data_IF_116925755581
#
_entry.id   IF_116925755581
#
_cell.length_a   1.000
_cell.length_b   1.000
_cell.length_c   1.000
_cell.angle_alpha   90.00
_cell.angle_beta   90.00
_cell.angle_gamma   90.00
#
_symmetry.space_group_name_H-M   'P 1'
#
loop_
_entity.id
_entity.type
_entity.pdbx_description
1 polymer ?
#
# COMPACT_ATOMS: atom_id res chain seq x y z
N UNK A 1 19.69 9.66 0.45
CA UNK A 1 19.90 11.30 0.56
C UNK A 1 18.87 11.85 0.04
N UNK A 2 18.71 13.07 -0.21
CA UNK A 2 17.96 14.12 -0.75
C UNK A 2 18.83 14.02 -2.57
N UNK A 3 19.93 13.91 -2.21
CA UNK A 3 20.40 14.26 -3.72
C UNK A 3 20.05 13.20 -4.66
N UNK A 4 20.80 11.91 -3.85
CA UNK A 4 19.88 10.84 -4.72
C UNK A 4 18.44 10.96 -5.36
N UNK A 5 17.64 11.61 -4.35
CA UNK A 5 15.89 11.76 -4.64
C UNK A 5 16.23 12.73 -5.46
N UNK A 6 16.57 13.55 -5.70
CA UNK A 6 16.45 14.82 -6.71
C UNK A 6 17.43 14.21 -7.96
N UNK A 7 18.51 13.23 -8.00
CA UNK A 7 18.74 12.91 -9.44
C UNK A 7 18.12 11.69 -9.99
N UNK A 8 17.42 10.73 -9.33
CA UNK A 8 16.48 9.94 -9.41
C UNK A 8 15.25 10.89 -10.25
N UNK A 9 14.58 11.61 -9.95
CA UNK A 9 13.61 12.11 -10.40
C UNK A 9 14.01 12.85 -11.46
N UNK A 10 14.92 13.60 -11.38
CA UNK A 10 15.18 14.43 -12.79
C UNK A 10 15.93 13.68 -14.09
N UNK A 11 16.52 12.45 -13.58
CA UNK A 11 17.06 11.66 -14.84
C UNK A 11 15.91 10.77 -15.00
N UNK A 12 15.00 10.36 -14.78
CA UNK A 12 13.08 9.59 -14.88
C UNK A 12 12.49 10.56 -15.98
N UNK A 13 12.42 11.77 -15.19
CA UNK A 13 11.52 12.80 -16.10
C UNK A 13 12.23 13.35 -17.17
N UNK A 14 13.83 13.73 -17.93
CA UNK A 14 14.35 13.85 -18.31
C UNK A 14 14.09 12.90 -19.68
N UNK A 15 13.59 11.49 -19.58
CA UNK A 15 13.38 10.95 -20.23
C UNK A 15 12.14 10.16 -20.47
N UNK A 16 11.21 10.58 -19.46
CA UNK A 16 9.87 10.30 -19.26
C UNK A 16 8.77 11.07 -20.55
N UNK A 17 8.20 10.11 -21.50
CA UNK A 17 7.10 10.72 -22.43
C UNK A 17 5.71 10.47 -22.58
N UNK A 18 5.00 11.73 -22.66
CA UNK A 18 3.83 11.33 -22.21
C UNK A 18 3.21 11.27 -20.66
N UNK A 19 3.61 10.22 -19.88
CA UNK A 19 3.00 9.63 -18.86
C UNK A 19 4.47 9.33 -17.80
N UNK A 20 4.29 9.83 -16.56
CA UNK A 20 5.27 8.91 -15.16
C UNK A 20 4.45 8.48 -14.43
N UNK A 21 4.90 7.31 -14.15
CA UNK A 21 4.57 6.73 -12.72
C UNK A 21 5.44 6.53 -11.24
N UNK A 22 5.13 7.17 -10.24
CA UNK A 22 6.11 6.98 -9.39
C UNK A 22 5.51 5.70 -8.31
N UNK A 23 5.93 4.93 -8.02
CA UNK A 23 5.67 4.43 -7.19
C UNK A 23 6.38 3.82 -5.73
N UNK A 24 5.78 4.76 -4.58
CA UNK A 24 6.52 4.26 -3.21
C UNK A 24 6.25 3.24 -2.56
N UNK A 25 6.97 2.27 -2.61
CA UNK A 25 6.65 1.01 -1.87
C UNK A 25 8.22 0.54 -1.36
N UNK A 26 7.68 -0.89 -0.24
CA UNK A 26 8.86 -1.39 0.03
C UNK A 26 9.46 -0.87 1.57
N UNK A 27 9.30 -1.73 2.55
CA UNK A 27 9.52 -1.99 3.86
C UNK A 27 8.11 -0.89 4.11
N UNK A 28 8.29 -0.26 4.85
CA UNK A 28 7.28 1.11 5.27
C UNK A 28 7.70 2.76 4.76
N UNK A 29 6.96 3.10 3.64
CA UNK A 29 7.62 4.83 3.08
C UNK A 29 7.19 5.65 4.36
N UNK A 30 6.02 5.23 4.58
CA UNK A 30 5.60 6.48 5.75
C UNK A 30 6.82 6.87 6.77
N UNK A 31 7.79 5.95 7.14
CA UNK A 31 8.71 6.46 7.95
C UNK A 31 9.13 7.35 7.55
N UNK A 32 9.46 7.25 6.07
CA UNK A 32 10.80 8.77 5.49
C UNK A 32 10.05 9.78 6.13
N UNK A 33 8.77 9.99 6.48
CA UNK A 33 8.43 11.52 7.13
C UNK A 33 7.82 11.96 5.77
N UNK A 34 7.06 13.25 5.57
CA UNK A 34 6.27 13.93 4.92
C UNK A 34 6.31 14.67 3.99
N UNK A 35 8.17 15.29 4.56
CA UNK A 35 8.72 16.46 4.40
C UNK A 35 9.42 15.93 2.91
N UNK A 36 9.88 14.52 3.19
CA UNK A 36 10.44 13.41 1.85
C UNK A 36 9.85 13.41 0.44
N UNK A 37 7.86 13.01 1.18
CA UNK A 37 7.09 13.33 -0.43
C UNK A 37 7.10 14.62 -1.15
N UNK A 38 6.73 15.34 0.15
CA UNK A 38 6.58 16.87 -0.18
C UNK A 38 7.70 17.69 -1.29
N UNK A 39 8.94 17.23 -1.04
CA UNK A 39 10.11 17.48 -2.02
C UNK A 39 10.30 16.60 -3.06
N UNK A 40 9.90 15.33 -2.55
CA UNK A 40 9.52 14.45 -4.12
C UNK A 40 8.93 15.55 -4.67
N UNK A 41 7.47 15.43 -4.76
CA UNK A 41 6.76 16.33 -5.37
C UNK A 41 7.61 17.62 -6.33
N UNK A 42 8.05 18.54 -5.11
CA UNK A 42 8.79 20.12 -5.53
C UNK A 42 9.57 19.11 -6.82
N UNK A 43 10.39 18.38 -6.78
CA UNK A 43 11.53 17.83 -7.68
C UNK A 43 10.62 17.47 -8.68
N UNK A 44 9.40 16.73 -8.94
CA UNK A 44 8.46 16.30 -9.84
C UNK A 44 8.09 17.38 -10.70
N UNK A 45 7.40 18.33 -10.03
CA UNK A 45 7.24 19.95 -10.64
C UNK A 45 8.07 20.80 -11.53
N UNK A 46 9.26 20.47 -10.42
CA UNK A 46 10.89 21.33 -10.97
C UNK A 46 11.22 20.81 -12.29
N UNK A 47 11.38 19.93 -12.24
CA UNK A 47 11.84 18.74 -13.80
C UNK A 47 10.76 18.51 -14.27
N UNK A 48 9.66 18.45 -14.62
CA UNK A 48 8.42 18.43 -15.49
C UNK A 48 8.70 19.46 -16.97
N UNK A 49 9.42 19.43 -17.15
CA UNK A 49 9.99 21.09 -18.41
C UNK A 49 9.05 20.39 -19.77
N UNK A 50 8.64 19.28 -20.07
CA UNK A 50 7.29 18.31 -21.17
C UNK A 50 6.08 18.95 -20.54
N UNK A 51 5.85 19.36 -19.61
CA UNK A 51 4.26 19.05 -18.50
C UNK A 51 3.38 17.58 -18.87
N UNK A 52 4.53 16.25 -19.00
CA UNK A 52 3.62 15.09 -18.80
C UNK A 52 2.87 14.77 -17.67
N UNK A 53 2.06 13.91 -18.20
CA UNK A 53 0.94 13.61 -16.45
C UNK A 53 2.23 12.85 -15.30
N UNK A 54 2.25 12.96 -14.18
CA UNK A 54 2.90 12.22 -13.42
C UNK A 54 1.81 11.99 -12.20
N UNK A 55 1.71 10.51 -12.42
CA UNK A 55 0.77 9.47 -11.52
C UNK A 55 1.42 9.34 -10.01
N UNK A 56 1.27 9.71 -8.84
CA UNK A 56 1.46 9.05 -7.54
C UNK A 56 1.10 8.18 -6.66
N UNK A 57 1.91 6.75 -6.71
CA UNK A 57 1.44 5.64 -5.78
C UNK A 57 2.06 5.64 -4.39
N UNK A 58 1.23 5.44 -3.32
CA UNK A 58 1.86 4.85 -1.92
C UNK A 58 1.18 3.56 -1.21
N UNK A 59 2.68 2.84 -1.47
CA UNK A 59 2.01 1.47 -0.08
C UNK A 59 2.15 1.95 0.96
N UNK A 60 1.24 1.62 1.93
CA UNK A 60 1.72 2.18 2.76
C UNK A 60 0.70 1.06 4.22
N UNK A 61 1.23 0.30 5.49
CA UNK A 61 0.69 -0.15 6.54
C UNK A 61 -0.33 1.18 6.81
N UNK A 62 -0.60 1.94 6.66
CA UNK A 62 -1.60 3.14 7.46
C UNK A 62 -1.67 3.50 9.06
N UNK A 63 -0.25 2.88 9.35
CA UNK A 63 -0.11 3.38 10.66
C UNK A 63 0.39 4.52 11.23
N UNK A 64 0.83 5.19 10.10
CA UNK A 64 1.13 6.98 10.24
C UNK A 64 0.32 7.87 9.69
N UNK A 65 -0.66 7.61 9.10
CA UNK A 65 -1.36 8.03 8.08
C UNK A 65 -2.22 9.34 9.47
N UNK A 66 -1.73 10.35 8.91
CA UNK A 66 -2.83 11.61 9.99
C UNK A 66 -3.21 12.60 8.95
N UNK A 67 -3.87 13.16 9.67
CA UNK A 67 -4.80 14.54 8.69
C UNK A 67 -3.68 15.33 7.86
N UNK A 68 -2.51 15.84 8.21
CA UNK A 68 -1.67 15.94 7.28
C UNK A 68 -0.98 15.37 5.98
N UNK A 69 -0.79 14.03 6.31
CA UNK A 69 -0.70 12.93 5.41
C UNK A 69 -1.86 12.97 4.55
N UNK A 70 -3.26 12.90 4.85
CA UNK A 70 -4.37 12.64 4.22
C UNK A 70 -4.45 14.25 3.06
N UNK A 71 -4.29 15.03 3.67
CA UNK A 71 -4.26 16.87 2.82
C UNK A 71 -3.20 16.75 1.48
N UNK A 72 -2.10 16.50 2.34
CA UNK A 72 -1.04 16.15 1.26
C UNK A 72 -1.21 15.33 -0.05
N UNK A 73 -1.85 14.32 0.28
CA UNK A 73 -2.13 13.06 -0.42
C UNK A 73 -3.39 13.50 -1.38
N UNK A 74 -3.84 13.93 -1.10
CA UNK A 74 -5.29 14.66 -1.89
C UNK A 74 -4.86 15.51 -2.70
N UNK A 75 -4.03 16.93 -1.89
CA UNK A 75 -3.86 17.87 -2.83
C UNK A 75 -2.83 17.34 -3.98
N UNK A 76 -1.55 16.40 -3.76
CA UNK A 76 -0.92 15.79 -4.88
C UNK A 76 -1.62 14.79 -5.56
N UNK A 77 -2.94 13.68 -5.62
CA UNK A 77 -3.68 12.83 -6.25
C UNK A 77 -2.52 11.83 -6.06
N UNK A 78 -2.37 11.25 -4.76
CA UNK A 78 -1.54 10.16 -4.78
C UNK A 78 -3.07 9.22 -4.60
N UNK A 79 -2.48 7.81 -5.37
CA UNK A 79 -3.37 6.70 -4.95
C UNK A 79 -2.63 5.96 -3.90
N UNK A 80 -3.14 5.50 -2.67
CA UNK A 80 -2.66 4.70 -2.06
C UNK A 80 -3.03 3.35 -1.68
N UNK A 81 -2.47 2.80 -1.53
CA UNK A 81 -2.69 0.72 -1.62
C UNK A 81 -2.48 0.84 -0.37
N UNK A 82 -3.70 0.78 1.04
CA UNK A 82 -3.81 0.47 1.96
C UNK A 82 -3.71 -1.12 2.32
N UNK A 83 -2.56 -1.55 2.92
CA UNK A 83 -2.31 -2.72 3.77
C UNK A 83 -3.27 -3.23 4.30
N UNK A 84 -4.22 -4.16 4.15
CA UNK A 84 -5.15 -4.92 5.02
C UNK A 84 -5.03 -6.29 4.68
N UNK A 85 -5.61 -6.98 5.53
CA UNK A 85 -5.50 -8.61 5.58
C UNK A 85 -6.81 -9.27 5.94
N UNK A 86 -7.78 -8.87 5.70
CA UNK A 86 -9.35 -9.44 5.95
C UNK A 86 -10.00 -8.97 7.19
N UNK A 87 -10.50 -9.42 7.87
CA UNK A 87 -11.26 -9.20 9.19
C UNK A 87 -10.21 -9.28 10.05
N UNK A 88 -10.81 -8.24 11.58
CA UNK A 88 -10.30 -7.64 12.65
C UNK A 88 -8.93 -8.80 12.73
N UNK A 89 -9.99 -10.28 12.92
CA UNK A 89 -9.42 -11.17 13.87
C UNK A 89 -8.40 -11.92 13.05
N UNK A 90 -8.42 -12.25 11.79
CA UNK A 90 -7.08 -12.34 10.60
C UNK A 90 -6.23 -10.90 10.28
N UNK A 91 -6.33 -9.99 10.04
CA UNK A 91 -6.06 -9.44 10.49
C UNK A 91 -4.85 -9.20 11.62
N UNK A 92 -5.40 -9.15 12.62
CA UNK A 92 -4.49 -8.81 13.96
C UNK A 92 -3.97 -10.38 14.51
N UNK A 93 -4.15 -11.29 13.40
CA UNK A 93 -3.22 -12.66 13.54
C UNK A 93 -2.02 -12.70 12.90
N UNK A 94 -1.77 -11.85 11.28
CA UNK A 94 -0.97 -11.72 10.62
C UNK A 94 -0.11 -10.21 10.96
N UNK A 95 -0.33 -9.00 11.60
CA UNK A 95 -0.03 -7.95 11.53
C UNK A 95 -0.07 -7.56 12.70
N UNK A 96 1.26 -7.24 13.76
CA UNK A 96 1.17 -6.05 14.59
C UNK A 96 2.05 -5.42 15.17
N UNK A 97 2.17 -4.22 15.93
CA UNK A 97 3.08 -3.27 16.05
C UNK A 97 4.68 -4.36 16.22
N UNK A 98 5.54 -3.95 15.69
CA UNK A 98 6.83 -4.77 16.16
C UNK A 98 7.24 -4.50 17.29
N UNK A 99 6.83 -3.45 17.85
CA UNK A 99 7.51 -3.17 19.59
C UNK A 99 6.91 -3.49 20.84
N UNK A 100 5.49 -3.73 20.05
CA UNK A 100 4.67 -3.57 21.50
C UNK A 100 3.89 -4.83 20.86
N UNK A 101 3.78 -5.37 19.91
CA UNK A 101 3.16 -6.85 19.93
C UNK A 101 1.11 -6.78 19.75
N UNK A 102 0.98 -5.20 19.94
CA UNK A 102 -0.16 -4.29 19.81
C UNK A 102 -0.91 -4.62 18.58
N UNK A 103 -2.15 -5.32 18.51
CA UNK A 103 -3.11 -5.46 17.30
C UNK A 103 -3.18 -3.89 16.53
N UNK A 104 -2.84 -4.33 14.86
CA UNK A 104 -2.81 -3.11 14.56
C UNK A 104 -4.37 -2.39 13.47
N UNK A 105 -5.62 -3.15 13.72
CA UNK A 105 -6.59 -3.67 12.73
C UNK A 105 -7.27 -1.98 13.17
N UNK A 106 -7.65 -1.69 14.28
CA UNK A 106 -8.07 -0.71 15.02
C UNK A 106 -7.38 0.85 14.03
N UNK A 107 -6.23 0.68 14.26
CA UNK A 107 -5.44 1.76 13.59
C UNK A 107 -5.74 1.80 12.26
N UNK A 108 -5.79 0.94 11.59
CA UNK A 108 -5.64 1.40 10.13
C UNK A 108 -6.83 1.45 9.67
N UNK A 109 -8.16 1.33 10.15
CA UNK A 109 -9.88 1.33 10.34
C UNK A 109 -9.60 2.84 10.90
N UNK A 110 -8.71 3.62 11.66
CA UNK A 110 -9.26 4.59 11.82
C UNK A 110 -8.36 5.64 10.46
N UNK A 111 -7.10 5.62 9.85
CA UNK A 111 -6.73 6.00 8.83
C UNK A 111 -7.66 5.24 7.57
N UNK A 112 -8.55 4.67 7.13
CA UNK A 112 -9.45 4.28 5.92
C UNK A 112 -10.44 5.84 6.75
N UNK A 113 -10.74 5.70 7.82
CA UNK A 113 -11.90 6.71 7.93
C UNK A 113 -11.22 8.17 7.36
N UNK A 114 -10.10 8.13 8.03
CA UNK A 114 -9.50 9.66 7.39
C UNK A 114 -9.41 9.91 6.51
N UNK A 115 -9.07 8.67 5.60
CA UNK A 115 -8.85 8.79 3.99
C UNK A 115 -10.33 9.11 3.16
N UNK A 116 -11.15 8.21 4.08
CA UNK A 116 -12.22 8.79 3.60
C UNK A 116 -12.98 9.94 3.25
N UNK A 117 -12.83 10.71 4.73
CA UNK A 117 -12.87 11.89 5.38
C UNK A 117 -12.47 13.36 4.74
N UNK A 118 -11.18 13.30 4.02
CA UNK A 118 -10.53 13.61 3.25
C UNK A 118 -10.47 13.40 1.66
N UNK A 119 -11.10 12.37 1.54
CA UNK A 119 -11.43 12.10 -0.19
C UNK A 119 -10.14 11.80 -0.90
N UNK A 120 -9.27 11.49 -0.15
CA UNK A 120 -8.10 10.54 -0.84
C UNK A 120 -8.55 9.29 -1.07
N UNK A 121 -7.93 9.32 -2.63
CA UNK A 121 -7.97 7.77 -3.45
C UNK A 121 -7.64 6.97 -3.21
N UNK A 122 -7.85 5.34 -2.48
CA UNK A 122 -7.32 4.60 -2.18
C UNK A 122 -7.89 2.90 -2.44
N UNK A 123 -6.86 2.28 -2.54
CA UNK A 123 -7.47 0.50 -2.40
C UNK A 123 -6.94 0.01 -1.49
N UNK A 124 -7.84 -1.12 -0.98
CA UNK A 124 -7.56 -2.35 -0.13
C UNK A 124 -6.09 -3.36 -0.78
N UNK A 125 -5.25 -3.27 -0.36
CA UNK A 125 -4.06 -4.24 -0.64
C UNK A 125 -4.21 -5.48 0.00
N UNK A 126 -4.33 -6.33 -0.09
CA UNK A 126 -4.27 -7.97 0.77
C UNK A 126 -3.28 -9.00 0.17
N UNK A 127 -2.67 -9.65 1.04
CA UNK A 127 -1.81 -10.36 0.95
C UNK A 127 -2.63 -11.59 1.14
N UNK A 128 -2.70 -12.26 0.36
CA UNK A 128 -3.50 -13.94 0.51
C UNK A 128 -2.59 -15.02 1.18
N UNK A 129 -2.85 -15.35 2.38
CA UNK A 129 -2.36 -16.23 3.13
C UNK A 129 -3.19 -17.21 2.77
N UNK A 130 -2.74 -18.59 3.40
CA UNK A 130 -3.71 -19.47 3.48
C UNK A 130 -4.86 -19.77 4.49
N UNK A 131 -4.50 -18.44 5.45
CA UNK A 131 -5.86 -18.54 6.07
C UNK A 131 -6.91 -17.13 5.58
N UNK A 132 -6.19 -15.91 4.86
CA UNK A 132 -7.45 -15.65 4.11
C UNK A 132 -7.87 -16.39 3.32
N UNK A 133 -7.30 -17.10 2.04
CA UNK A 133 -7.97 -18.18 0.77
C UNK A 133 -8.98 -18.61 1.91
N UNK A 134 -8.82 -19.63 3.18
CA UNK A 134 -9.68 -20.05 3.53
C UNK A 134 -11.20 -19.52 3.69
N UNK A 135 -10.96 -18.15 4.06
CA UNK A 135 -11.65 -17.78 4.83
C UNK A 135 -12.21 -16.07 3.43
N UNK A 136 -11.84 -16.78 2.58
CA UNK A 136 -12.27 -15.58 1.06
C UNK A 136 -13.20 -14.76 1.44
N UNK A 137 -14.83 -15.66 1.15
CA UNK A 137 -16.16 -15.11 1.51
C UNK A 137 -16.15 -14.47 2.61
N UNK A 138 -15.76 -14.26 3.56
CA UNK A 138 -16.33 -13.50 4.64
C UNK A 138 -14.90 -12.37 4.48
N UNK A 139 -13.84 -12.50 4.30
CA UNK A 139 -12.99 -11.59 4.09
C UNK A 139 -13.54 -10.57 2.67
N UNK A 140 -14.34 -11.11 1.50
CA UNK A 140 -14.76 -10.61 0.57
C UNK A 140 -15.64 -9.74 1.08
N UNK A 141 -17.16 -10.20 2.00
CA UNK A 141 -17.76 -9.91 2.32
C UNK A 141 -17.96 -8.99 2.95
N UNK A 142 -17.08 -8.57 4.20
CA UNK A 142 -16.51 -7.50 5.34
C UNK A 142 -16.00 -6.79 4.09
N UNK A 143 -15.25 -6.50 3.08
CA UNK A 143 -14.61 -5.36 2.04
C UNK A 143 -15.83 -4.91 1.54
N UNK A 144 -16.80 -5.77 1.21
CA UNK A 144 -18.12 -5.15 0.23
C UNK A 144 -19.11 -4.17 1.69
N UNK A 145 -19.07 -4.84 2.83
CA UNK A 145 -19.93 -4.05 3.78
C UNK A 145 -19.35 -3.01 4.16
N UNK A 146 -18.24 -2.51 3.99
CA UNK A 146 -17.47 -1.27 3.94
C UNK A 146 -17.13 -0.95 2.85
N UNK A 147 -17.96 -1.23 1.69
CA UNK A 147 -17.93 -0.34 0.23
C UNK A 147 -16.27 0.02 -0.21
N UNK A 148 -16.05 -0.87 0.47
CA UNK A 148 -14.42 -0.58 -0.53
C UNK A 148 -14.75 -2.02 -1.81
N UNK A 149 -14.88 -0.59 -3.06
CA UNK A 149 -14.80 -1.62 -3.98
C UNK A 149 -13.44 -1.52 -4.79
N UNK A 150 -12.83 -1.13 -4.40
CA UNK A 150 -11.26 -1.14 -5.31
C UNK A 150 -10.23 -1.87 -4.63
N UNK A 151 -9.94 -3.40 -4.61
CA UNK A 151 -9.48 -4.38 -4.07
C UNK A 151 -8.35 -4.86 -5.09
N UNK A 152 -6.99 -5.41 -4.26
CA UNK A 152 -6.03 -5.65 -5.11
C UNK A 152 -5.15 -7.14 -4.08
N UNK A 153 -5.54 -8.37 -4.53
CA UNK A 153 -4.75 -9.71 -3.78
C UNK A 153 -3.54 -9.52 -4.07
N UNK A 154 -2.82 -10.17 -3.35
CA UNK A 154 -1.29 -10.43 -3.64
C UNK A 154 -1.27 -12.19 -2.76
N UNK A 155 -0.97 -13.16 -3.85
CA UNK A 155 -0.49 -14.36 -3.48
C UNK A 155 0.47 -13.89 -2.53
N UNK A 156 0.51 -14.86 -0.88
CA UNK A 156 1.85 -14.90 -0.45
C UNK A 156 2.43 -16.28 -0.73
N UNK A 157 3.52 -16.22 -1.03
CA UNK A 157 4.54 -17.47 -1.84
C UNK A 157 5.47 -17.43 -1.10
N UNK A 158 5.91 -19.33 -1.17
CA UNK A 158 7.37 -19.36 -0.50
C UNK A 158 8.14 -18.79 -0.69
N UNK A 159 9.29 -18.84 -0.63
CA UNK A 159 10.46 -17.95 -1.17
C UNK A 159 11.32 -18.75 -2.83
N UNK A 160 11.77 -17.96 -3.59
CA UNK A 160 11.65 -19.03 -5.05
C UNK A 160 12.83 -19.57 -4.66
N UNK A 161 14.18 -19.74 -3.85
CA UNK A 161 15.01 -20.34 -3.65
C UNK A 161 15.07 -21.44 -2.61
N UNK A 162 13.78 -21.92 -2.03
CA UNK A 162 13.76 -22.97 -0.78
C UNK A 162 12.51 -24.02 -1.35
N UNK A 163 13.23 -24.96 -1.89
CA UNK A 163 12.45 -26.25 -2.42
C UNK A 163 11.63 -26.98 -1.70
N UNK A 164 11.68 -26.60 -0.05
CA UNK A 164 11.19 -27.44 0.52
C UNK A 164 10.51 -26.53 1.91
N UNK A 165 10.80 -25.33 1.73
CA UNK A 165 10.12 -24.54 3.38
C UNK A 165 9.20 -24.15 3.34
N UNK A 166 7.96 -24.72 3.45
CA UNK A 166 6.37 -24.70 3.44
C UNK A 166 6.43 -23.46 4.64
N UNK A 167 6.16 -22.34 4.59
CA UNK A 167 5.93 -21.57 5.64
C UNK A 167 4.36 -21.40 5.89
N UNK A 168 4.22 -20.96 7.25
CA UNK A 168 2.47 -21.98 7.19
C UNK A 168 1.57 -20.61 7.17
N UNK A 169 2.33 -19.66 6.12
CA UNK A 169 1.39 -18.81 5.59
C UNK A 169 1.26 -18.74 4.33
N UNK A 170 2.00 -19.56 3.68
CA UNK A 170 2.08 -19.57 2.30
C UNK A 170 1.09 -20.20 1.50
N UNK A 171 0.55 -19.86 0.48
CA UNK A 171 -0.88 -20.50 -0.47
C UNK A 171 -0.01 -21.67 -0.93
N UNK A 172 -0.70 -22.87 -1.29
CA UNK A 172 -0.54 -24.00 -2.33
C UNK A 172 -1.12 -23.97 -3.40
N UNK A 173 -0.75 -24.14 -4.73
CA UNK A 173 -1.47 -24.25 -5.96
C UNK A 173 -2.91 -24.64 -5.84
N UNK A 174 -3.09 -25.53 -5.47
CA UNK A 174 -4.00 -26.23 -4.73
C UNK A 174 -5.33 -25.51 -4.39
N UNK A 175 -5.25 -24.71 -3.13
CA UNK A 175 -5.80 -23.79 -1.95
C UNK A 175 -6.02 -22.51 -3.20
N UNK A 176 -4.97 -22.30 -3.53
CA UNK A 176 -5.63 -20.93 -4.60
C UNK A 176 -6.09 -21.46 -5.86
N UNK A 177 -5.97 -22.00 -6.73
CA UNK A 177 -7.45 -22.62 -7.70
C UNK A 177 -8.19 -22.94 -7.29
N UNK A 178 -8.53 -23.12 -6.35
CA UNK A 178 -9.94 -23.75 -5.27
C UNK A 178 -10.37 -22.27 -4.97
N UNK A 179 -10.36 -21.55 -4.45
CA UNK A 179 -10.55 -20.27 -4.09
C UNK A 179 -10.03 -18.44 -4.79
N UNK A 180 -9.88 -18.93 -5.76
CA UNK A 180 -9.65 -17.97 -6.81
C UNK A 180 -11.11 -18.00 -7.42
#
# INVERSE_FOLDING_TARGET
SQNTLKNVIRKTMLRAEGLISYAYQGGEPTLRGLDFFRQAVAYQKQYNKHHISVHNALQTNGYLIDENWCEFLKENHFLVGLSLDGTPQIHDSLRHDRKTGAPTFAKIMEAAKMMDDYKVDYNILTVVTSKIAENVADVYSFYKEKGWRYQQYIACLDPLEEEHVKTPHALTPELYGRKA
#
